data_IF_983621499017
#
_entry.id   IF_983621499017
#
_cell.length_a   1.000
_cell.length_b   1.000
_cell.length_c   1.000
_cell.angle_alpha   90.00
_cell.angle_beta   90.00
_cell.angle_gamma   90.00
#
_symmetry.space_group_name_H-M   'P 1'
#
loop_
_entity.id
_entity.type
_entity.pdbx_description
1 polymer ?
#
# COMPACT_ATOMS: atom_id res chain seq x y z
N UNK A 1 -18.46 0.91 1.85
CA UNK A 1 -17.41 1.58 1.04
C UNK A 1 -16.23 0.90 1.42
N UNK A 2 -15.05 0.72 0.20
CA UNK A 2 -13.87 -0.25 0.57
C UNK A 2 -13.17 0.57 0.29
N UNK A 3 -12.74 1.97 -0.37
CA UNK A 3 -11.88 2.84 -0.55
C UNK A 3 -13.14 3.75 -0.19
N UNK A 4 -12.60 4.91 0.40
CA UNK A 4 -12.97 6.79 0.80
C UNK A 4 -12.03 7.57 0.56
N UNK A 5 -10.50 7.11 0.08
CA UNK A 5 -9.40 8.03 0.31
C UNK A 5 -9.60 9.35 -0.57
N UNK A 6 -9.81 10.24 0.29
CA UNK A 6 -9.30 11.49 0.23
C UNK A 6 -8.26 11.80 0.21
N UNK A 7 -7.55 12.06 -0.90
CA UNK A 7 -5.97 13.14 -0.88
C UNK A 7 -5.83 14.49 -0.67
N UNK A 8 -4.48 14.58 -0.20
CA UNK A 8 -4.48 15.87 0.12
C UNK A 8 -4.25 16.75 -0.97
N UNK A 9 -4.80 18.06 -1.60
CA UNK A 9 -5.42 18.55 -1.84
C UNK A 9 -3.65 19.20 -2.85
N UNK A 10 -2.95 19.22 -2.22
CA UNK A 10 -1.49 19.16 -2.78
C UNK A 10 -0.53 18.11 -2.86
N UNK A 11 -1.20 17.01 -2.43
CA UNK A 11 -0.67 15.98 -3.08
C UNK A 11 0.04 15.38 -4.23
N UNK A 12 1.09 15.41 -4.80
CA UNK A 12 1.96 15.01 -5.53
C UNK A 12 1.49 13.97 -6.02
N UNK A 13 1.09 13.34 -7.43
CA UNK A 13 1.05 11.81 -7.71
C UNK A 13 2.41 11.33 -8.73
N UNK A 14 2.83 10.42 -8.08
CA UNK A 14 3.91 9.59 -9.20
C UNK A 14 3.63 9.38 -10.24
N UNK A 15 2.74 9.30 -10.67
CA UNK A 15 2.04 8.56 -12.12
C UNK A 15 0.82 8.96 -12.66
N UNK A 16 0.10 9.79 -12.05
CA UNK A 16 -1.25 10.65 -11.90
C UNK A 16 -2.06 9.53 -10.68
N UNK A 17 -3.33 9.98 -10.73
CA UNK A 17 -3.89 9.61 -9.66
C UNK A 17 -4.60 8.09 -9.78
N UNK A 18 -4.69 6.71 -9.03
CA UNK A 18 -4.73 5.50 -9.56
C UNK A 18 -5.91 5.27 -9.64
N UNK A 19 -6.30 4.42 -10.53
CA UNK A 19 -7.87 3.50 -10.89
C UNK A 19 -8.34 2.12 -10.06
N UNK A 20 -9.19 1.92 -8.87
CA UNK A 20 -8.75 0.90 -8.21
C UNK A 20 -10.51 0.45 -8.89
N UNK A 21 -11.07 0.58 -9.88
CA UNK A 21 -12.09 0.29 -10.11
C UNK A 21 -12.04 -1.70 -10.46
N UNK A 22 -11.13 -1.94 -10.72
CA UNK A 22 -11.18 -3.45 -11.57
C UNK A 22 -10.82 -4.19 -9.92
N UNK A 23 -9.57 -3.66 -9.41
CA UNK A 23 -9.51 -4.69 -8.11
C UNK A 23 -10.48 -4.71 -7.42
N UNK A 24 -11.54 -3.44 -6.99
CA UNK A 24 -12.62 -3.53 -6.25
C UNK A 24 -13.47 -4.46 -6.26
N UNK A 25 -13.94 -4.16 -7.48
CA UNK A 25 -14.84 -5.41 -8.43
C UNK A 25 -14.29 -6.52 -7.70
N UNK A 26 -13.14 -6.80 -8.52
CA UNK A 26 -12.53 -8.43 -7.59
C UNK A 26 -12.58 -8.22 -6.48
N UNK A 27 -12.15 -7.40 -5.38
CA UNK A 27 -12.71 -7.51 -4.27
C UNK A 27 -14.12 -8.24 -3.74
N UNK A 28 -15.07 -6.92 -3.93
CA UNK A 28 -16.87 -7.57 -3.56
C UNK A 28 -17.12 -8.49 -4.29
N UNK A 29 -16.37 -9.05 -5.38
CA UNK A 29 -16.78 -10.65 -5.79
C UNK A 29 -16.17 -11.65 -5.38
N UNK A 30 -15.03 -11.68 -4.63
CA UNK A 30 -14.42 -12.84 -4.33
C UNK A 30 -14.17 -12.62 -2.54
N UNK A 31 -14.43 -11.78 -2.04
CA UNK A 31 -14.38 -11.20 -0.46
C UNK A 31 -15.26 -12.59 0.25
N UNK A 32 -14.82 -13.29 1.41
CA UNK A 32 -14.92 -14.05 2.38
C UNK A 32 -16.11 -13.91 2.85
N UNK A 33 -16.24 -12.16 3.79
CA UNK A 33 -16.36 -11.52 4.63
C UNK A 33 -17.13 -10.35 4.35
N UNK A 34 -17.86 -10.27 5.26
CA UNK A 34 -18.82 -8.86 4.99
C UNK A 34 -18.58 -8.26 6.56
N UNK A 35 -17.73 -7.74 6.88
CA UNK A 35 -17.12 -6.99 7.67
C UNK A 35 -18.64 -5.52 8.62
N UNK A 36 -19.20 -5.45 9.78
CA UNK A 36 -20.06 -4.89 10.38
C UNK A 36 -19.66 -3.49 10.36
N UNK A 37 -20.07 -2.46 10.35
CA UNK A 37 -19.59 -1.20 9.70
C UNK A 37 -18.92 -0.51 11.44
N UNK A 38 -17.82 0.09 11.13
CA UNK A 38 -17.22 0.34 12.71
C UNK A 38 -16.32 -0.74 13.21
N UNK A 39 -16.46 -2.27 12.71
CA UNK A 39 -15.62 -3.19 13.34
C UNK A 39 -14.41 -2.85 12.80
N UNK A 40 -13.72 -3.53 13.74
CA UNK A 40 -11.84 -3.31 14.15
C UNK A 40 -11.79 -3.93 12.56
N UNK A 41 -11.97 -5.05 11.77
CA UNK A 41 -11.50 -5.66 10.50
C UNK A 41 -11.98 -4.43 9.49
N UNK A 42 -13.52 -4.12 9.72
CA UNK A 42 -13.65 -2.76 8.25
C UNK A 42 -12.51 -1.90 8.88
N UNK A 43 -12.27 -1.16 9.75
CA UNK A 43 -11.13 -0.19 9.83
C UNK A 43 -9.99 -0.48 9.44
N UNK A 44 -9.71 -1.37 9.45
CA UNK A 44 -8.20 -2.33 9.36
C UNK A 44 -8.07 -2.31 7.64
N UNK A 45 -9.13 -2.81 7.22
CA UNK A 45 -9.57 -3.16 5.81
C UNK A 45 -9.65 -1.62 4.95
N UNK A 46 -10.06 -0.66 5.79
CA UNK A 46 -9.98 0.39 5.19
C UNK A 46 -8.69 0.90 4.94
N UNK A 47 -7.99 1.06 6.44
CA UNK A 47 -6.62 1.67 6.45
C UNK A 47 -5.59 1.24 5.82
N UNK A 48 -5.57 -0.16 5.32
CA UNK A 48 -4.58 -0.92 4.42
C UNK A 48 -4.88 -0.75 3.27
N UNK A 49 -5.86 -0.71 3.02
CA UNK A 49 -6.35 -0.33 1.41
C UNK A 49 -6.04 1.26 0.92
N UNK A 50 -6.25 2.62 2.22
CA UNK A 50 -5.57 3.76 2.02
C UNK A 50 -4.50 4.16 1.84
N UNK A 51 -3.63 3.60 2.81
CA UNK A 51 -2.39 2.73 3.20
C UNK A 51 -1.75 2.50 1.59
N UNK A 52 -2.40 1.54 1.17
CA UNK A 52 -1.05 1.38 -0.31
C UNK A 52 -1.94 2.26 -1.38
N UNK A 53 -2.29 3.00 -1.22
CA UNK A 53 -2.85 4.33 -2.35
C UNK A 53 -1.30 5.21 -1.58
N UNK A 54 -1.23 5.66 -0.65
CA UNK A 54 0.09 6.33 -0.35
C UNK A 54 0.69 6.29 -0.65
N UNK A 55 1.82 4.86 0.11
CA UNK A 55 2.53 4.10 -0.51
C UNK A 55 3.12 4.04 -1.60
N UNK A 56 1.97 3.72 -2.63
CA UNK A 56 2.92 3.66 -4.01
C UNK A 56 2.33 4.78 -5.01
N UNK A 57 1.90 5.65 -4.51
CA UNK A 57 1.48 7.10 -5.21
C UNK A 57 1.78 8.12 -4.92
N UNK A 58 2.01 8.62 -3.83
CA UNK A 58 2.09 10.01 -3.31
C UNK A 58 3.77 9.26 -2.90
N UNK A 59 4.64 10.60 -3.16
CA UNK A 59 6.19 10.72 -2.66
C UNK A 59 6.66 11.38 -1.65
N UNK A 60 5.84 12.25 -1.16
CA UNK A 60 6.28 13.09 -0.18
C UNK A 60 4.92 12.65 0.71
N UNK A 61 5.87 11.92 2.00
CA UNK A 61 4.95 11.35 3.33
C UNK A 61 3.89 12.46 3.73
N UNK A 62 4.35 13.51 3.93
CA UNK A 62 4.11 14.93 4.52
C UNK A 62 2.29 14.85 4.40
N UNK A 63 2.00 14.05 3.25
CA UNK A 63 0.40 14.33 2.85
C UNK A 63 -0.17 12.66 3.07
N UNK A 64 0.51 12.34 3.60
CA UNK A 64 0.11 10.65 3.80
C UNK A 64 -0.68 11.06 5.01
N UNK A 65 -2.22 10.17 5.04
CA UNK A 65 -3.31 10.45 6.36
C UNK A 65 -3.21 9.05 7.20
N UNK A 66 -3.17 7.56 6.46
CA UNK A 66 -3.12 6.99 7.40
C UNK A 66 -2.07 6.69 8.22
N UNK A 67 -0.81 7.38 8.55
CA UNK A 67 -0.35 7.29 9.64
C UNK A 67 0.15 8.43 9.75
N UNK A 68 0.77 8.66 11.72
CA UNK A 68 1.59 9.83 12.54
C UNK A 68 3.10 9.63 12.03
N UNK A 69 3.11 10.24 10.75
CA UNK A 69 4.91 10.72 10.15
C UNK A 69 5.51 10.78 11.12
N UNK A 70 5.09 12.14 12.19
CA UNK A 70 6.13 12.34 13.51
C UNK A 70 6.69 11.35 14.28
N UNK A 71 5.95 10.44 14.61
CA UNK A 71 5.95 9.28 15.52
C UNK A 71 5.92 7.71 14.89
N UNK A 72 5.88 7.60 13.24
CA UNK A 72 5.57 6.19 12.85
C UNK A 72 7.45 5.93 12.79
N UNK A 73 7.64 4.46 13.31
CA UNK A 73 8.90 3.36 12.79
C UNK A 73 8.55 2.43 13.09
N UNK A 74 8.69 1.61 11.50
CA UNK A 74 8.52 0.55 11.22
C UNK A 74 10.10 -0.26 11.13
N UNK A 75 9.84 -1.91 11.87
CA UNK A 75 11.02 -2.36 11.44
C UNK A 75 10.53 -4.02 11.02
N UNK A 76 11.15 -4.31 10.06
CA UNK A 76 10.81 -5.75 9.35
C UNK A 76 11.90 -6.74 10.03
N UNK A 77 11.48 -8.50 10.24
CA UNK A 77 12.21 -9.58 10.21
C UNK A 77 13.57 -9.05 10.94
N UNK A 78 13.17 -8.52 12.34
CA UNK A 78 14.57 -8.18 13.26
C UNK A 78 15.38 -6.76 12.74
N UNK A 79 14.79 -6.51 11.18
CA UNK A 79 16.16 -5.35 10.53
C UNK A 79 16.26 -3.89 12.14
N UNK A 80 17.20 -2.92 11.35
CA UNK A 80 16.61 -1.60 11.61
C UNK A 80 15.76 -0.70 11.31
N UNK A 81 15.42 0.12 12.33
CA UNK A 81 13.89 0.62 12.05
C UNK A 81 14.25 1.54 11.22
N UNK A 82 13.12 2.20 10.37
CA UNK A 82 12.90 3.24 9.51
C UNK A 82 11.89 3.78 9.14
N UNK A 83 12.09 5.08 8.76
CA UNK A 83 11.04 6.05 8.26
C UNK A 83 10.24 5.94 7.48
N UNK A 84 8.96 6.43 7.57
CA UNK A 84 8.03 6.72 6.07
C UNK A 84 8.91 7.14 5.10
N UNK A 85 9.42 7.54 5.38
CA UNK A 85 10.04 8.88 3.89
C UNK A 85 11.00 7.39 3.17
N UNK A 86 11.71 6.88 4.30
CA UNK A 86 12.33 5.61 3.41
C UNK A 86 11.38 4.31 3.26
N UNK A 87 10.16 4.13 3.73
CA UNK A 87 9.61 3.40 2.56
C UNK A 87 8.73 3.92 1.94
N UNK A 88 8.09 5.37 1.46
CA UNK A 88 8.05 6.14 0.24
C UNK A 88 8.92 5.68 -1.13
N UNK A 89 10.57 5.83 -0.80
CA UNK A 89 11.47 5.76 -1.44
C UNK A 89 12.14 4.44 -1.72
N UNK A 90 12.31 3.27 -1.03
CA UNK A 90 12.23 2.27 -1.38
C UNK A 90 11.04 1.69 -1.82
N UNK A 91 9.74 1.40 -1.65
CA UNK A 91 8.83 1.25 -1.65
C UNK A 91 8.71 -0.38 -1.14
N UNK A 92 7.01 -0.26 -0.80
CA UNK A 92 6.40 -1.35 -0.13
C UNK A 92 6.75 -2.98 -0.33
N UNK A 93 7.09 -2.98 -1.61
CA UNK A 93 7.33 -4.83 -2.24
C UNK A 93 8.89 -4.55 -1.92
N UNK A 94 9.87 -3.87 -2.24
CA UNK A 94 11.26 -4.33 -1.73
C UNK A 94 11.14 -3.94 -0.32
N UNK A 95 10.59 -3.66 0.20
CA UNK A 95 10.84 -3.62 2.04
C UNK A 95 9.92 -4.81 2.70
N UNK A 96 9.00 -4.91 1.84
CA UNK A 96 8.42 -6.30 2.85
C UNK A 96 8.61 -7.56 2.23
N UNK A 97 8.60 -8.07 1.06
CA UNK A 97 9.45 -9.26 0.49
C UNK A 97 10.66 -9.38 0.97
N UNK A 98 11.60 -8.88 1.20
CA UNK A 98 13.15 -8.60 0.88
C UNK A 98 13.54 -9.36 -0.39
N UNK A 99 14.86 -10.19 0.35
CA UNK A 99 15.13 -11.20 -0.99
C UNK A 99 15.26 -12.48 -0.53
N UNK A 100 14.23 -12.82 -2.14
CA UNK A 100 13.94 -14.27 -1.82
C UNK A 100 13.85 -14.95 -3.33
N UNK A 101 14.20 -16.42 -3.84
CA UNK A 101 14.27 -16.75 -4.75
C UNK A 101 13.96 -16.17 -6.19
N UNK A 102 13.03 -15.46 -6.21
CA UNK A 102 12.32 -15.14 -7.28
C UNK A 102 12.21 -13.72 -7.30
N UNK A 103 12.81 -12.96 -6.53
CA UNK A 103 12.32 -11.18 -6.26
C UNK A 103 14.23 -11.19 -5.29
N UNK A 104 14.48 -9.97 -6.33
CA UNK A 104 15.83 -9.31 -4.94
C UNK A 104 15.46 -8.03 -5.41
N UNK A 105 15.24 -7.35 -3.99
CA UNK A 105 15.08 -5.82 -3.89
C UNK A 105 16.39 -5.28 -3.71
N UNK A 106 17.63 -5.51 -3.96
CA UNK A 106 19.06 -4.99 -4.22
C UNK A 106 19.06 -4.27 -5.61
N UNK A 107 18.64 -4.88 -6.64
CA UNK A 107 18.73 -4.85 -8.07
C UNK A 107 17.64 -4.08 -8.71
N UNK A 108 16.18 -3.44 -7.85
CA UNK A 108 15.46 -2.41 -7.61
C UNK A 108 15.22 -1.36 -7.11
N UNK A 109 15.17 -0.36 -7.80
CA UNK A 109 14.40 0.96 -7.35
C UNK A 109 12.84 0.92 -7.35
N UNK A 110 12.21 1.59 -6.65
CA UNK A 110 11.27 2.11 -6.29
C UNK A 110 10.21 1.32 -7.95
N UNK A 111 10.52 2.62 -8.95
CA UNK A 111 10.28 2.45 -9.97
C UNK A 111 10.20 1.29 -10.92
N UNK A 112 11.36 0.49 -10.87
CA UNK A 112 11.62 -1.09 -11.34
C UNK A 112 10.92 -2.26 -10.72
N UNK A 113 10.60 -2.33 -9.22
CA UNK A 113 9.61 -2.69 -8.22
C UNK A 113 8.51 -2.55 -8.57
N UNK A 114 8.00 -0.89 -8.86
CA UNK A 114 6.71 -0.79 -9.25
C UNK A 114 5.93 -2.02 -10.55
N UNK A 115 7.35 -1.46 -11.16
CA UNK A 115 6.79 -2.09 -12.57
C UNK A 115 6.48 -3.75 -12.38
N UNK A 116 7.09 -4.07 -12.43
CA UNK A 116 7.31 -5.84 -12.07
C UNK A 116 6.06 -6.31 -11.07
N UNK A 117 5.48 -5.39 -10.35
CA UNK A 117 4.56 -6.27 -9.31
C UNK A 117 3.31 -5.58 -10.12
N UNK A 118 2.89 -4.12 -10.90
CA UNK A 118 1.98 -3.91 -12.06
C UNK A 118 2.04 -5.18 -12.76
N UNK A 119 3.18 -5.70 -13.21
CA UNK A 119 3.05 -6.40 -14.88
C UNK A 119 2.79 -8.10 -14.07
N UNK A 120 2.66 -7.97 -12.93
CA UNK A 120 2.66 -9.37 -12.65
C UNK A 120 1.03 -9.58 -12.01
N UNK A 121 0.81 -8.46 -11.69
CA UNK A 121 -0.79 -8.58 -11.21
C UNK A 121 -1.63 -7.27 -11.88
N UNK A 122 -1.83 -7.62 -12.82
CA UNK A 122 -2.52 -6.50 -14.25
C UNK A 122 -3.58 -6.37 -13.52
N UNK A 123 -4.57 -6.98 -12.75
CA UNK A 123 -5.90 -6.82 -12.14
C UNK A 123 -5.72 -6.30 -10.50
N UNK A 124 -4.34 -5.87 -10.29
CA UNK A 124 -4.06 -5.27 -8.69
C UNK A 124 -4.07 -6.52 -7.86
N UNK A 125 -4.61 -5.97 -6.33
CA UNK A 125 -4.51 -7.42 -5.33
C UNK A 125 -5.45 -6.96 -4.56
N UNK A 126 -6.53 -7.71 -4.65
CA UNK A 126 -7.45 -7.42 -3.52
C UNK A 126 -7.65 -8.09 -2.47
N UNK A 127 -6.72 -7.27 -1.52
CA UNK A 127 -6.89 -7.78 0.05
C UNK A 127 -7.90 -7.61 0.83
N UNK A 128 -7.75 -8.82 1.47
CA UNK A 128 -8.98 -8.92 2.80
C UNK A 128 -8.29 -9.28 3.38
N UNK A 129 -9.42 -8.64 4.67
CA UNK A 129 -8.92 -8.94 6.46
C UNK A 129 -9.67 -10.39 6.87
N UNK A 130 -9.52 -11.25 7.14
CA UNK A 130 -9.99 -12.24 7.63
C UNK A 130 -10.31 -12.19 9.20
N UNK A 131 -9.63 -12.12 10.06
CA UNK A 131 -9.60 -11.48 11.63
C UNK A 131 -8.94 -10.16 11.75
#
# INVERSE_FOLDING_TARGET
VIRDYVPDPKASWRSGKPDYLIVNRTFFEYRSLEHEVGSLEAIVSKLIKNWAVEAHHIADVQHWKTMDISKFQGAINGGCPFMAQHMSDFGACNLFLGESRDYNYRVHSFESSQKVFRTAFPMGFAWECLE
#
